data_IF_354486256777
#
_entry.id   IF_354486256777
#
_cell.length_a   1.000
_cell.length_b   1.000
_cell.length_c   1.000
_cell.angle_alpha   90.00
_cell.angle_beta   90.00
_cell.angle_gamma   90.00
#
_symmetry.space_group_name_H-M   'P 1'
#
loop_
_entity.id
_entity.type
_entity.pdbx_description
1 polymer ?
#
# COMPACT_ATOMS: atom_id res chain seq x y z
N UNK A 1 8.14 8.80 1.47
CA UNK A 1 6.90 8.30 2.56
C UNK A 1 6.75 7.18 2.90
N UNK A 2 6.53 6.60 3.72
CA UNK A 2 6.44 5.11 4.07
C UNK A 2 5.19 4.49 4.26
N UNK A 3 4.00 3.94 3.44
CA UNK A 3 2.14 3.79 4.20
C UNK A 3 1.94 3.15 5.14
N UNK A 4 2.66 3.22 6.60
CA UNK A 4 1.85 2.54 7.05
C UNK A 4 0.67 2.95 7.73
N UNK A 5 -0.41 2.53 7.22
CA UNK A 5 -1.73 3.22 7.91
C UNK A 5 -2.03 1.39 8.55
N UNK A 6 -2.38 1.81 9.66
CA UNK A 6 -2.81 0.41 10.81
C UNK A 6 -4.06 -0.29 10.00
N UNK A 7 -4.58 -0.06 9.27
CA UNK A 7 -5.33 -1.22 8.63
C UNK A 7 -4.98 -1.75 7.18
N UNK A 8 -3.42 -1.52 7.44
CA UNK A 8 -2.31 -2.47 6.27
C UNK A 8 -2.44 -4.26 6.37
N UNK A 9 -2.82 -5.00 5.76
CA UNK A 9 -2.63 -6.18 6.35
C UNK A 9 -2.38 -6.89 4.89
N UNK A 10 -0.61 -7.31 5.67
CA UNK A 10 0.12 -8.11 4.84
C UNK A 10 0.17 -9.76 4.96
N UNK A 11 0.12 -10.27 4.02
CA UNK A 11 0.15 -12.07 3.53
C UNK A 11 1.25 -12.51 2.77
N UNK A 12 1.95 -11.65 2.79
CA UNK A 12 3.64 -11.48 1.31
C UNK A 12 1.95 -11.40 0.13
N UNK A 13 1.58 -12.64 -0.40
CA UNK A 13 1.16 -13.10 -1.95
C UNK A 13 -0.12 -12.26 -1.96
N UNK A 14 -0.75 -11.85 -1.25
CA UNK A 14 -2.26 -10.99 -0.69
C UNK A 14 -1.94 -9.80 0.53
N UNK A 15 -2.02 -8.74 -0.22
CA UNK A 15 -1.49 -7.72 0.97
C UNK A 15 -3.03 -6.80 0.47
N UNK A 16 -3.66 -5.81 1.61
CA UNK A 16 -4.40 -4.74 1.90
C UNK A 16 -3.87 -3.56 2.04
N UNK A 17 -4.02 -2.70 0.94
CA UNK A 17 -3.45 -1.71 1.02
C UNK A 17 -4.42 -0.01 0.90
N UNK A 18 -4.32 0.75 2.08
CA UNK A 18 -4.82 1.71 2.36
C UNK A 18 -4.22 2.49 1.73
N UNK A 19 -5.00 3.32 0.60
CA UNK A 19 -4.83 4.15 -0.01
C UNK A 19 -4.51 5.31 0.69
N UNK A 20 -3.53 6.33 -0.18
CA UNK A 20 -3.03 7.71 0.74
C UNK A 20 -4.03 8.63 0.59
N UNK A 21 -3.66 9.98 1.12
CA UNK A 21 -4.61 10.90 1.62
C UNK A 21 -5.60 10.94 2.99
N UNK A 22 -5.60 12.44 3.19
CA UNK A 22 -6.39 12.54 4.45
C UNK A 22 -5.66 11.85 5.93
N UNK A 23 -4.29 11.81 6.44
CA UNK A 23 -3.29 11.66 7.21
C UNK A 23 -2.95 12.54 7.16
N UNK A 24 -2.62 13.22 8.81
CA UNK A 24 -1.80 13.67 9.82
C UNK A 24 -0.55 13.42 9.76
N UNK A 25 0.78 14.18 8.30
CA UNK A 25 1.08 13.71 7.85
C UNK A 25 3.29 14.44 9.08
N UNK A 26 2.65 15.06 10.08
CA UNK A 26 3.65 15.92 10.85
C UNK A 26 3.01 15.48 12.29
N UNK A 27 2.55 14.90 13.01
CA UNK A 27 1.82 14.19 14.35
C UNK A 27 1.85 12.73 14.61
N UNK A 28 0.57 11.94 14.06
CA UNK A 28 0.81 11.08 14.44
C UNK A 28 0.22 10.06 13.43
N UNK A 29 0.36 10.24 12.07
CA UNK A 29 0.05 9.90 11.24
C UNK A 29 -1.68 9.31 11.05
N UNK A 30 -2.53 9.30 12.01
CA UNK A 30 -3.76 9.22 11.77
C UNK A 30 -4.19 9.40 10.63
N UNK A 31 -5.51 8.92 9.90
CA UNK A 31 -6.62 9.68 9.62
C UNK A 31 -7.02 10.62 10.39
N UNK A 32 -7.39 12.24 9.97
CA UNK A 32 -7.42 13.44 10.05
C UNK A 32 -9.12 13.82 9.36
N UNK A 33 -8.93 13.26 8.18
CA UNK A 33 -10.10 13.90 6.71
C UNK A 33 -10.35 12.69 5.95
N UNK A 34 -11.38 12.50 5.57
CA UNK A 34 -12.06 11.40 5.02
C UNK A 34 -11.30 11.67 3.15
N UNK A 35 -10.57 10.33 2.95
CA UNK A 35 -10.03 10.37 1.34
C UNK A 35 -10.53 10.41 0.49
N UNK A 36 -10.16 11.55 -0.66
CA UNK A 36 -10.72 11.62 -1.68
C UNK A 36 -10.10 10.67 -3.04
N UNK A 37 -11.25 9.75 -3.97
CA UNK A 37 -10.65 9.37 -5.06
C UNK A 37 -10.18 9.90 -6.19
N UNK A 38 -8.65 10.81 -6.04
CA UNK A 38 -7.81 11.33 -6.56
C UNK A 38 -6.48 11.05 -6.31
N UNK A 39 -5.89 11.33 -7.79
CA UNK A 39 -4.52 10.84 -7.80
C UNK A 39 -4.12 9.84 -7.62
N UNK A 40 -3.22 9.45 -6.74
CA UNK A 40 -2.91 7.82 -6.38
C UNK A 40 -3.88 6.53 -6.32
N UNK A 41 -5.11 7.63 -5.45
CA UNK A 41 -6.21 6.33 -5.59
C UNK A 41 -7.01 6.16 -6.95
N UNK A 42 -7.26 7.00 -7.70
CA UNK A 42 -8.03 7.21 -8.69
C UNK A 42 -7.06 5.91 -9.45
N UNK A 43 -5.81 6.45 -9.33
CA UNK A 43 -4.78 5.71 -10.40
C UNK A 43 -4.64 4.18 -10.08
N UNK A 44 -4.83 3.93 -9.26
CA UNK A 44 -4.73 2.51 -8.58
C UNK A 44 -6.30 2.24 -8.61
N UNK A 45 -6.91 2.28 -9.14
CA UNK A 45 -8.68 2.27 -9.50
C UNK A 45 -8.81 2.02 -10.97
N UNK A 46 -8.25 2.87 -11.18
CA UNK A 46 -7.50 2.50 -13.31
C UNK A 46 -7.48 1.73 -13.14
N UNK A 47 -5.84 1.45 -12.62
CA UNK A 47 -4.98 0.33 -12.92
C UNK A 47 -5.85 -1.04 -12.79
N UNK A 48 -6.50 -1.26 -11.66
CA UNK A 48 -7.44 -2.79 -11.69
C UNK A 48 -8.55 -2.59 -12.14
N UNK A 49 -9.09 -1.18 -13.22
CA UNK A 49 -9.76 -1.82 -14.12
C UNK A 49 -9.14 -1.88 -15.17
N UNK A 50 -8.14 -1.63 -15.43
CA UNK A 50 -7.42 -1.71 -16.69
C UNK A 50 -6.58 -3.65 -16.78
N UNK A 51 -6.41 -4.04 -15.25
CA UNK A 51 -5.68 -5.14 -15.24
C UNK A 51 -4.38 -5.03 -14.83
N UNK A 52 -3.63 -3.65 -15.32
CA UNK A 52 -2.05 -3.16 -15.41
C UNK A 52 -1.76 -3.68 -13.80
N UNK A 53 -0.07 -4.34 -14.02
CA UNK A 53 0.48 -4.79 -13.24
C UNK A 53 0.92 -3.26 -12.21
N UNK A 54 1.10 -3.55 -10.52
CA UNK A 54 1.48 -2.51 -9.93
C UNK A 54 3.04 -2.88 -9.64
N UNK A 55 4.15 -2.13 -9.27
CA UNK A 55 5.29 -2.70 -8.36
C UNK A 55 4.85 -2.46 -7.25
N UNK A 56 5.53 -3.32 -6.46
CA UNK A 56 5.38 -3.70 -5.07
C UNK A 56 6.97 -2.92 -3.81
N UNK A 57 6.90 -2.20 -3.52
CA UNK A 57 8.28 -2.37 -2.65
C UNK A 57 8.08 -2.47 -1.22
N UNK A 58 8.47 -3.33 -0.59
CA UNK A 58 8.59 -3.19 0.68
C UNK A 58 10.01 -2.54 1.62
N UNK A 59 9.13 -1.73 2.82
CA UNK A 59 10.58 -1.17 3.60
C UNK A 59 10.80 -2.02 4.69
N UNK A 60 12.19 -2.15 4.74
CA UNK A 60 12.62 -2.76 6.53
C UNK A 60 13.63 -2.28 7.23
N UNK A 61 12.77 -2.12 8.97
CA UNK A 61 13.84 -1.35 9.61
C UNK A 61 15.43 -2.56 9.56
N UNK A 62 16.32 -1.48 9.47
CA UNK A 62 17.55 -2.34 9.09
C UNK A 62 18.88 -1.26 10.50
N UNK A 63 18.84 -2.34 11.20
CA UNK A 63 19.80 -1.41 12.85
C UNK A 63 21.12 -1.44 12.10
N UNK A 64 21.44 -2.22 10.61
CA UNK A 64 23.19 -1.72 10.50
C UNK A 64 23.02 -1.16 8.90
N UNK A 65 22.14 -0.26 8.73
CA UNK A 65 21.71 0.49 7.62
C UNK A 65 21.92 2.11 8.49
N UNK A 66 22.92 2.97 7.43
CA UNK A 66 22.67 4.41 7.78
C UNK A 66 21.59 5.04 7.91
N UNK A 67 20.90 4.38 7.16
CA UNK A 67 19.75 5.14 6.94
C UNK A 67 18.36 4.57 7.87
N UNK A 68 18.88 3.59 8.91
CA UNK A 68 17.76 2.38 9.21
C UNK A 68 16.99 1.87 8.98
N UNK A 69 16.94 1.86 7.94
CA UNK A 69 15.78 1.71 6.87
C UNK A 69 15.98 1.10 5.32
N UNK A 70 15.52 -0.17 4.74
CA UNK A 70 16.14 -0.16 3.65
C UNK A 70 14.47 -0.90 2.76
N UNK A 71 14.71 -0.85 1.78
CA UNK A 71 13.78 -1.01 0.97
C UNK A 71 14.40 -2.16 -0.13
N UNK A 72 13.21 -2.98 -0.47
CA UNK A 72 13.59 -3.98 -1.08
C UNK A 72 12.40 -4.12 -2.66
N UNK A 73 12.75 -4.19 -4.18
CA UNK A 73 12.04 -4.50 -4.75
C UNK A 73 10.87 -5.90 -4.31
N UNK A 74 9.80 -6.56 -4.39
CA UNK A 74 9.27 -7.89 -3.84
C UNK A 74 8.54 -7.92 -4.94
N UNK A 75 8.47 -7.69 -6.44
CA UNK A 75 7.55 -7.90 -7.62
C UNK A 75 6.38 -7.22 -8.03
N UNK A 76 6.28 -7.62 -9.09
CA UNK A 76 4.53 -6.94 -9.36
C UNK A 76 3.22 -8.03 -9.11
N UNK A 77 2.46 -6.81 -8.77
CA UNK A 77 1.30 -7.57 -8.10
C UNK A 77 -0.06 -6.93 -8.94
N UNK A 78 -0.99 -7.33 -9.04
CA UNK A 78 -2.06 -7.10 -9.57
C UNK A 78 -3.34 -6.76 -8.75
N UNK A 79 -4.10 -5.53 -8.74
CA UNK A 79 -5.31 -5.07 -8.01
C UNK A 79 -6.59 -5.82 -8.08
N UNK A 80 -6.87 -6.85 -7.33
CA UNK A 80 -8.00 -7.68 -7.62
C UNK A 80 -9.32 -6.89 -7.28
N UNK A 81 -9.45 -6.19 -6.15
CA UNK A 81 -10.37 -5.68 -5.84
C UNK A 81 -10.32 -4.15 -5.04
N UNK A 82 -11.12 -3.18 -5.14
CA UNK A 82 -10.99 -2.02 -4.47
C UNK A 82 -12.79 -1.89 -3.67
N UNK A 83 -12.45 -1.14 -2.21
CA UNK A 83 -13.54 -0.98 -1.33
C UNK A 83 -13.32 0.39 -0.72
N UNK A 84 -14.46 0.50 -0.09
CA UNK A 84 -14.73 1.93 0.64
C UNK A 84 -14.68 1.77 1.83
N UNK A 85 -14.21 2.01 3.10
CA UNK A 85 -14.92 1.56 4.36
C UNK A 85 -13.71 2.76 5.37
N UNK A 86 -14.91 2.75 6.61
CA UNK A 86 -15.04 4.02 7.58
C UNK A 86 -13.48 3.87 7.93
N UNK A 87 -12.66 4.19 8.54
CA UNK A 87 -11.39 4.13 9.34
C UNK A 87 -11.87 4.17 10.89
N UNK A 88 -10.60 4.60 11.76
CA UNK A 88 -10.93 4.03 13.19
C UNK A 88 -11.71 5.47 13.66
N UNK A 89 -10.90 6.67 12.92
CA UNK A 89 -12.05 7.80 13.38
C UNK A 89 -13.59 7.95 12.28
N UNK A 90 -13.89 6.84 12.24
CA UNK A 90 -14.94 7.48 10.95
C UNK A 90 -14.78 8.12 9.50
N UNK A 91 -13.24 8.73 9.31
CA UNK A 91 -13.57 8.98 8.18
C UNK A 91 -13.17 8.15 6.97
N UNK A 92 -13.38 8.56 5.74
CA UNK A 92 -13.93 7.29 4.66
C UNK A 92 -12.25 7.17 4.19
N UNK A 93 -11.96 5.72 4.11
CA UNK A 93 -10.89 5.57 3.33
C UNK A 93 -10.65 4.18 1.90
N UNK A 94 -9.74 4.51 0.94
CA UNK A 94 -9.79 3.18 -0.01
C UNK A 94 -9.10 2.26 0.42
N UNK A 95 -9.64 0.98 0.06
CA UNK A 95 -9.09 0.06 0.58
C UNK A 95 -8.31 -0.75 -0.94
N UNK A 96 -7.55 -1.28 -1.51
CA UNK A 96 -7.16 -2.02 -2.41
C UNK A 96 -6.73 -3.56 -2.09
N UNK A 97 -7.43 -4.27 -2.78
CA UNK A 97 -6.69 -5.91 -2.79
C UNK A 97 -5.63 -5.99 -3.88
N UNK A 98 -4.15 -6.67 -3.68
CA UNK A 98 -3.32 -6.99 -4.05
C UNK A 98 -3.11 -8.20 -3.77
N UNK A 99 -2.70 -8.62 -5.65
CA UNK A 99 -2.66 -10.36 -5.47
C UNK A 99 -1.03 -10.45 -6.47
N UNK A 100 -0.34 -11.44 -5.89
CA UNK A 100 1.33 -11.42 -6.55
C UNK A 100 0.78 -13.05 -7.10
N UNK A 101 1.03 -12.85 -8.92
CA UNK A 101 0.78 -13.37 -9.72
C UNK A 101 1.60 -14.67 -9.51
N UNK A 102 1.68 -16.00 -10.17
CA UNK A 102 3.00 -16.95 -9.93
C UNK A 102 3.54 -16.48 -10.79
N UNK A 103 4.37 -17.65 -10.98
CA UNK A 103 6.02 -17.71 -11.33
C UNK A 103 6.83 -16.34 -10.73
N UNK A 104 6.86 -15.36 -10.19
CA UNK A 104 8.02 -14.94 -9.71
C UNK A 104 8.50 -15.39 -8.85
N UNK A 105 9.58 -14.90 -8.21
CA UNK A 105 10.50 -16.01 -6.84
C UNK A 105 10.12 -15.49 -5.69
N UNK A 106 10.05 -16.07 -4.86
CA UNK A 106 9.41 -16.10 -3.45
C UNK A 106 9.22 -14.55 -2.41
N UNK A 107 8.13 -14.22 -2.30
CA UNK A 107 7.97 -12.59 -1.74
C UNK A 107 8.79 -13.16 -0.37
N UNK A 108 9.50 -11.83 -0.16
CA UNK A 108 10.24 -11.50 1.44
C UNK A 108 9.05 -11.23 2.51
N UNK A 109 8.34 -11.77 3.55
CA UNK A 109 7.81 -11.16 4.40
C UNK A 109 8.29 -9.57 5.00
N UNK A 110 7.13 -8.89 4.88
CA UNK A 110 6.82 -7.95 6.44
C UNK A 110 7.29 -5.65 6.15
N UNK A 111 6.31 -5.45 6.54
CA UNK A 111 6.26 -4.28 7.32
C UNK A 111 6.39 -3.16 7.16
N UNK A 112 6.53 -2.53 5.39
CA UNK A 112 5.94 -1.49 4.96
C UNK A 112 5.68 -1.36 3.22
N UNK A 113 4.56 -1.16 2.61
CA UNK A 113 4.68 -1.04 1.00
C UNK A 113 4.76 -0.18 0.61
N UNK A 114 4.99 0.16 -0.81
CA UNK A 114 4.74 1.67 -1.50
C UNK A 114 4.73 1.21 -2.36
N UNK A 115 3.49 1.73 -2.86
CA UNK A 115 2.84 1.08 -4.19
C UNK A 115 3.54 1.81 -5.30
N UNK A 116 3.92 1.36 -6.78
CA UNK A 116 3.98 2.48 -7.50
C UNK A 116 3.02 1.66 -8.95
N UNK A 117 2.79 3.03 -9.61
CA UNK A 117 2.05 2.80 -10.63
C UNK A 117 3.36 2.30 -11.71
N UNK A 118 3.32 1.33 -12.66
CA UNK A 118 4.10 0.84 -14.11
C UNK A 118 4.52 2.18 -14.70
#
# INVERSE_FOLDING_TARGET
MSGISEDNLDKADEIIYTSQGGNDLLYNHHQIVSQQLTRGNLALKNTRDNGNPVRVIRGHLSKNSYTRKVYTYDGLYKVVDDWVQNGMQGHVVFKFKLKRPEGQPSSTSHLLFLVSLV
#
